data_IF_202530380380
#
_entry.id   IF_202530380380
#
_cell.length_a   1.000
_cell.length_b   1.000
_cell.length_c   1.000
_cell.angle_alpha   90.00
_cell.angle_beta   90.00
_cell.angle_gamma   90.00
#
_symmetry.space_group_name_H-M   'P 1'
#
loop_
_entity.id
_entity.type
_entity.pdbx_description
1 polymer ?
#
# COMPACT_ATOMS: atom_id res chain seq x y z
N UNK A 1 -8.24 19.21 -3.69
CA UNK A 1 -6.62 19.17 -3.34
C UNK A 1 -6.00 18.17 -3.57
N UNK A 2 -6.39 16.72 -3.70
CA UNK A 2 -6.01 14.93 -4.22
C UNK A 2 -5.03 15.55 -5.49
N UNK A 3 -6.36 16.00 -6.73
CA UNK A 3 -6.07 15.76 -7.63
C UNK A 3 -4.44 16.40 -8.37
N UNK A 4 -4.45 17.64 -7.76
CA UNK A 4 -3.02 18.45 -8.07
C UNK A 4 -2.30 18.06 -7.30
N UNK A 5 -2.17 17.50 -6.22
CA UNK A 5 -1.14 16.14 -5.85
C UNK A 5 -0.34 15.18 -6.59
N UNK A 6 -1.36 14.49 -6.72
CA UNK A 6 -1.36 13.31 -8.04
C UNK A 6 -0.36 13.66 -8.87
N UNK A 7 -1.06 14.92 -9.77
CA UNK A 7 -0.49 15.24 -11.14
C UNK A 7 0.92 15.50 -10.80
N UNK A 8 1.21 15.84 -9.68
CA UNK A 8 2.69 16.61 -9.22
C UNK A 8 3.66 15.68 -9.60
N UNK A 9 3.21 14.65 -8.77
CA UNK A 9 4.23 13.44 -8.16
C UNK A 9 4.22 12.66 -9.15
N UNK A 10 3.05 12.41 -10.41
CA UNK A 10 3.00 11.41 -11.46
C UNK A 10 4.13 12.14 -12.25
N UNK A 11 4.09 13.89 -12.53
CA UNK A 11 5.23 14.12 -13.93
C UNK A 11 6.76 14.31 -13.18
N UNK A 12 6.80 13.89 -11.49
CA UNK A 12 8.01 13.90 -11.12
C UNK A 12 8.34 12.46 -11.81
N UNK A 13 8.41 11.55 -11.72
CA UNK A 13 8.62 10.20 -11.39
C UNK A 13 9.04 9.87 -13.45
N UNK A 14 8.15 10.66 -13.80
CA UNK A 14 8.11 11.09 -15.58
C UNK A 14 9.73 11.27 -16.10
N UNK A 15 9.97 12.74 -15.20
CA UNK A 15 11.35 13.28 -15.32
C UNK A 15 12.46 11.98 -15.10
N UNK A 16 12.09 11.64 -13.72
CA UNK A 16 12.98 11.11 -13.50
C UNK A 16 13.68 9.74 -14.32
N UNK A 17 12.95 9.08 -15.14
CA UNK A 17 12.74 8.41 -16.42
C UNK A 17 13.79 8.51 -17.44
N UNK A 18 13.71 9.93 -18.04
CA UNK A 18 14.76 10.31 -18.31
C UNK A 18 15.98 10.53 -18.61
N UNK A 19 15.68 11.05 -16.77
CA UNK A 19 17.56 11.29 -16.29
C UNK A 19 18.38 9.39 -16.17
N UNK A 20 17.55 8.33 -15.93
CA UNK A 20 18.02 7.13 -15.48
C UNK A 20 19.08 6.46 -16.95
N UNK A 21 17.68 6.97 -18.19
CA UNK A 21 18.37 6.26 -19.77
C UNK A 21 19.87 6.34 -20.16
N UNK A 22 20.44 6.44 -19.23
CA UNK A 22 21.83 6.81 -19.54
C UNK A 22 23.31 5.61 -18.45
N UNK A 23 22.86 4.26 -17.98
CA UNK A 23 23.51 3.36 -17.41
C UNK A 23 23.22 1.97 -18.35
N UNK A 24 24.25 1.95 -19.15
CA UNK A 24 24.13 0.45 -20.20
C UNK A 24 24.24 -0.71 -19.65
N UNK A 25 23.20 -1.80 -19.55
CA UNK A 25 23.26 -2.87 -19.17
C UNK A 25 24.36 -3.98 -19.08
N UNK A 26 25.25 -4.26 -18.57
CA UNK A 26 26.25 -5.62 -18.61
C UNK A 26 25.66 -6.60 -17.73
N UNK A 27 25.26 -8.01 -18.07
CA UNK A 27 24.61 -8.42 -16.92
C UNK A 27 25.79 -9.64 -16.57
N UNK A 28 25.60 -9.91 -15.16
CA UNK A 28 26.61 -11.09 -14.38
C UNK A 28 25.57 -11.72 -13.40
N UNK A 29 25.77 -13.02 -14.09
CA UNK A 29 24.83 -13.86 -13.66
C UNK A 29 25.81 -14.75 -12.67
N UNK A 30 25.00 -14.85 -11.05
CA UNK A 30 25.62 -16.23 -10.42
C UNK A 30 24.39 -15.80 -8.77
N UNK A 31 23.81 -17.04 -8.72
CA UNK A 31 23.56 -16.93 -6.91
C UNK A 31 22.40 -16.69 -6.84
N UNK A 32 21.48 -17.77 -6.75
CA UNK A 32 19.65 -17.71 -6.56
C UNK A 32 20.33 -18.20 -4.86
N UNK A 33 19.65 -17.70 -4.27
CA UNK A 33 18.43 -18.80 -2.91
C UNK A 33 17.79 -17.37 -2.19
N UNK A 34 16.76 -17.34 -1.67
CA UNK A 34 15.90 -17.14 -0.77
C UNK A 34 14.63 -16.13 -1.01
N UNK A 35 13.71 -16.45 -0.69
CA UNK A 35 12.22 -16.06 -0.58
C UNK A 35 11.57 -15.11 -1.72
N UNK A 36 11.27 -16.48 -2.72
CA UNK A 36 9.41 -16.37 -3.52
C UNK A 36 8.65 -16.73 -2.73
N UNK A 37 8.06 -16.29 -2.00
CA UNK A 37 6.37 -16.04 -1.16
C UNK A 37 5.84 -15.08 -1.90
N UNK A 38 4.43 -15.37 -2.51
CA UNK A 38 3.54 -14.41 -2.81
C UNK A 38 3.87 -13.88 -3.85
N UNK A 39 3.94 -13.48 -5.29
CA UNK A 39 4.05 -12.64 -6.44
C UNK A 39 3.83 -12.90 -7.47
N UNK A 40 3.04 -14.29 -7.30
CA UNK A 40 2.48 -14.86 -8.80
C UNK A 40 1.32 -16.12 -8.20
N UNK A 41 0.54 -15.57 -8.70
CA UNK A 41 -1.49 -16.22 -9.24
C UNK A 41 -2.22 -15.20 -8.73
N UNK A 42 -2.32 -14.20 -10.51
CA UNK A 42 -3.84 -13.84 -10.60
C UNK A 42 -3.73 -14.19 -11.98
N UNK A 43 -3.63 -15.15 -13.04
CA UNK A 43 -4.04 -15.40 -14.49
C UNK A 43 -5.24 -16.35 -13.97
N UNK A 44 -6.25 -16.27 -13.56
CA UNK A 44 -7.69 -16.91 -13.79
C UNK A 44 -8.16 -16.88 -14.82
N UNK A 45 -7.95 -17.51 -16.53
CA UNK A 45 -8.65 -18.13 -17.14
C UNK A 45 -10.59 -17.06 -16.94
N UNK A 46 -10.52 -16.00 -18.11
CA UNK A 46 -11.75 -16.24 -18.75
C UNK A 46 -12.75 -17.43 -19.55
N UNK A 47 -13.47 -17.83 -18.50
CA UNK A 47 -14.84 -18.61 -19.37
C UNK A 47 -16.10 -18.10 -18.86
N UNK A 48 -16.39 -17.32 -19.58
CA UNK A 48 -18.06 -16.72 -19.13
C UNK A 48 -19.04 -17.42 -18.79
N UNK A 49 -19.41 -16.86 -17.77
CA UNK A 49 -21.29 -16.71 -17.86
C UNK A 49 -21.17 -16.22 -16.69
N UNK A 50 -22.66 -15.44 -16.67
CA UNK A 50 -23.84 -14.54 -15.60
C UNK A 50 -23.71 -13.46 -15.47
N UNK A 51 -24.72 -13.04 -16.54
CA UNK A 51 -24.64 -11.40 -16.21
C UNK A 51 -25.79 -11.00 -14.62
N UNK A 52 -25.11 -10.60 -13.85
CA UNK A 52 -26.29 -9.62 -12.62
C UNK A 52 -25.52 -8.38 -12.58
N UNK A 53 -26.62 -7.58 -13.31
CA UNK A 53 -26.47 -5.92 -12.97
C UNK A 53 -26.85 -5.69 -11.42
N UNK A 54 -25.46 -5.00 -11.05
CA UNK A 54 -25.89 -4.15 -9.43
C UNK A 54 -25.44 -2.87 -9.77
N UNK A 55 -25.61 -2.04 -10.42
CA UNK A 55 -25.15 -0.51 -10.63
C UNK A 55 -25.51 0.49 -9.20
N UNK A 56 -25.03 -0.85 -8.19
CA UNK A 56 -25.25 0.30 -7.10
C UNK A 56 -23.91 1.49 -7.17
N UNK A 57 -24.23 2.51 -6.71
CA UNK A 57 -23.24 3.12 -6.94
C UNK A 57 -21.87 3.07 -5.80
N UNK A 58 -20.78 2.16 -5.96
CA UNK A 58 -20.14 1.60 -5.01
C UNK A 58 -19.44 2.88 -4.13
N UNK A 59 -19.98 3.05 -2.79
CA UNK A 59 -19.37 3.76 -2.14
C UNK A 59 -17.70 3.84 -2.30
N UNK A 60 -16.98 4.90 -2.95
CA UNK A 60 -15.92 5.36 -3.10
C UNK A 60 -14.90 4.39 -4.32
N UNK A 61 -15.77 3.52 -5.05
CA UNK A 61 -15.02 2.33 -5.55
C UNK A 61 -14.83 1.17 -4.91
N UNK A 62 -15.14 1.23 -3.95
CA UNK A 62 -14.83 -0.16 -2.87
C UNK A 62 -15.28 -1.30 -3.32
N UNK A 63 -15.14 -2.28 -2.93
CA UNK A 63 -15.36 -3.62 -3.52
C UNK A 63 -16.99 -3.92 -2.55
N UNK A 64 -17.74 -4.98 -3.04
CA UNK A 64 -19.08 -5.61 -2.34
C UNK A 64 -18.33 -6.02 -0.91
N UNK A 65 -17.57 -6.69 -0.90
CA UNK A 65 -16.78 -7.49 0.01
C UNK A 65 -15.90 -6.29 1.04
N UNK A 66 -15.62 -5.67 0.95
CA UNK A 66 -14.65 -4.47 1.65
C UNK A 66 -16.20 -4.10 2.58
N UNK A 67 -17.27 -3.43 1.76
CA UNK A 67 -18.34 -2.48 2.08
C UNK A 67 -18.69 -3.51 3.51
N UNK A 68 -18.73 -4.80 2.78
CA UNK A 68 -19.52 -5.90 3.81
C UNK A 68 -18.67 -5.55 5.09
N UNK A 69 -17.86 -5.14 5.57
CA UNK A 69 -16.56 -5.06 6.79
C UNK A 69 -16.50 -4.16 7.35
N UNK A 70 -17.95 -2.67 6.72
CA UNK A 70 -17.55 -1.75 7.60
C UNK A 70 -18.05 -1.01 8.58
N UNK A 71 -18.88 -1.85 9.06
CA UNK A 71 -19.60 -2.68 10.72
C UNK A 71 -18.34 -2.46 11.97
N UNK A 72 -17.60 -3.36 11.55
CA UNK A 72 -16.78 -4.21 12.72
C UNK A 72 -15.48 -3.57 12.20
N UNK A 73 -15.11 -2.70 11.60
CA UNK A 73 -14.10 -1.73 11.09
C UNK A 73 -14.09 -0.67 12.00
N UNK A 74 -15.84 -0.14 11.80
CA UNK A 74 -16.00 1.22 12.50
C UNK A 74 -16.10 1.08 14.08
N UNK A 75 -16.35 0.15 14.53
CA UNK A 75 -16.35 -0.97 15.84
C UNK A 75 -14.91 -0.22 16.31
N UNK A 76 -14.12 -1.52 15.46
CA UNK A 76 -12.70 -1.53 16.32
C UNK A 76 -11.51 0.07 15.84
N UNK A 77 -12.43 0.50 14.82
CA UNK A 77 -11.78 2.42 14.98
C UNK A 77 -12.16 3.41 15.70
N UNK A 78 -12.81 2.72 16.11
CA UNK A 78 -14.06 3.98 17.40
C UNK A 78 -13.23 3.29 19.11
N UNK A 79 -12.92 1.99 18.80
CA UNK A 79 -12.39 1.08 20.11
C UNK A 79 -11.04 1.51 20.57
N UNK A 80 -10.20 1.86 19.58
CA UNK A 80 -9.07 3.03 19.37
C UNK A 80 -8.68 4.52 19.27
N UNK A 81 -9.97 4.87 18.94
CA UNK A 81 -10.48 6.59 19.20
C UNK A 81 -9.65 6.94 17.59
N UNK A 82 -9.98 6.35 16.07
CA UNK A 82 -9.59 6.95 15.20
C UNK A 82 -10.83 6.65 14.22
N UNK A 83 -12.21 6.71 15.10
CA UNK A 83 -12.88 6.58 13.92
C UNK A 83 -13.49 7.43 12.78
N UNK A 84 -12.85 8.63 12.86
CA UNK A 84 -12.73 9.52 11.55
C UNK A 84 -12.04 8.78 10.37
N UNK A 85 -11.30 7.95 10.92
CA UNK A 85 -10.19 6.89 9.84
C UNK A 85 -10.97 5.80 9.21
N UNK A 86 -12.23 5.69 9.53
CA UNK A 86 -12.80 4.29 9.01
C UNK A 86 -12.67 3.98 7.39
N UNK A 87 -13.07 5.20 6.45
CA UNK A 87 -13.25 4.88 4.85
C UNK A 87 -11.71 5.04 4.99
N UNK A 88 -10.71 5.44 5.34
CA UNK A 88 -8.87 4.90 4.98
C UNK A 88 -8.87 3.49 5.53
N UNK A 89 -9.43 2.95 6.75
CA UNK A 89 -9.18 1.42 6.83
C UNK A 89 -9.27 0.71 6.02
N UNK A 90 -10.80 0.86 5.04
CA UNK A 90 -11.63 0.15 4.46
C UNK A 90 -10.99 0.57 2.88
N UNK A 91 -9.86 1.62 2.53
CA UNK A 91 -9.69 1.29 1.72
C UNK A 91 -7.94 0.88 1.82
N UNK A 92 -7.66 1.03 3.04
CA UNK A 92 -6.50 -0.37 3.06
C UNK A 92 -6.88 -1.70 3.22
N UNK A 93 -7.65 -2.09 3.38
CA UNK A 93 -8.51 -3.22 3.08
C UNK A 93 -8.81 -3.45 2.01
N UNK A 94 -9.22 -2.89 0.78
CA UNK A 94 -9.11 -3.06 -0.53
C UNK A 94 -7.92 -3.01 -1.19
N UNK A 95 -6.95 -2.12 -0.87
CA UNK A 95 -5.57 -2.33 -1.24
C UNK A 95 -5.08 -3.69 -0.68
N UNK A 96 -4.92 -3.85 0.35
CA UNK A 96 -4.77 -5.15 0.71
C UNK A 96 -4.74 -6.68 0.54
N UNK A 97 -6.51 -6.85 0.23
CA UNK A 97 -7.21 -8.05 0.01
C UNK A 97 -8.34 -7.88 -0.78
N UNK A 98 -8.48 -6.73 -0.81
CA UNK A 98 -10.30 -6.27 -1.62
C UNK A 98 -11.21 -7.41 -0.77
N UNK A 99 -10.66 -7.68 0.39
CA UNK A 99 -11.88 -8.35 1.37
C UNK A 99 -11.82 -9.77 1.13
N UNK A 100 -10.87 -10.27 0.72
CA UNK A 100 -11.30 -11.74 -0.12
C UNK A 100 -9.99 -12.74 0.56
N UNK A 101 -9.19 -12.30 1.48
CA UNK A 101 -8.54 -13.17 2.52
C UNK A 101 -8.72 -13.34 4.00
N UNK A 102 -8.76 -14.48 4.50
CA UNK A 102 -8.84 -14.21 6.13
C UNK A 102 -8.00 -13.21 6.75
N UNK A 103 -7.09 -12.89 6.52
CA UNK A 103 -6.49 -11.91 6.78
C UNK A 103 -6.27 -10.35 6.39
N UNK A 104 -7.26 -10.30 5.97
CA UNK A 104 -8.40 -9.11 4.88
C UNK A 104 -7.36 -7.48 5.22
N UNK A 105 -6.96 -7.18 6.47
CA UNK A 105 -5.78 -6.24 6.67
C UNK A 105 -4.23 -5.98 6.14
N UNK A 106 -4.44 -7.80 6.07
CA UNK A 106 -2.80 -8.16 5.66
C UNK A 106 -1.75 -7.72 7.34
N UNK A 107 -2.37 -7.96 8.29
CA UNK A 107 -1.98 -7.20 9.87
C UNK A 107 -1.05 -8.07 10.86
N UNK A 108 -1.10 -9.50 9.95
CA UNK A 108 -0.06 -10.66 10.87
C UNK A 108 1.25 -9.90 10.73
N UNK A 109 1.97 -9.55 9.99
CA UNK A 109 3.34 -9.03 9.81
C UNK A 109 3.70 -8.10 11.06
N UNK A 110 2.36 -7.01 11.09
CA UNK A 110 2.57 -6.34 11.95
C UNK A 110 2.75 -6.51 13.80
N UNK A 111 2.49 -7.51 14.30
CA UNK A 111 2.57 -8.40 15.33
C UNK A 111 3.86 -9.73 14.87
N UNK A 112 4.75 -9.58 14.05
CA UNK A 112 5.98 -10.48 13.57
C UNK A 112 5.35 -12.08 13.78
N UNK A 113 4.03 -12.20 12.94
CA UNK A 113 3.59 -13.58 12.83
C UNK A 113 3.95 -13.59 11.05
N UNK A 114 4.21 -14.94 10.74
CA UNK A 114 3.94 -15.54 9.44
C UNK A 114 2.93 -14.31 8.77
N UNK A 115 3.01 -14.44 7.50
CA UNK A 115 2.21 -13.53 6.54
C UNK A 115 0.70 -14.72 6.61
N UNK A 116 -0.04 -14.04 6.46
CA UNK A 116 -1.85 -14.81 6.72
C UNK A 116 -2.08 -15.82 7.90
N UNK A 117 -1.58 -15.38 8.84
CA UNK A 117 -2.08 -16.16 10.45
C UNK A 117 -3.15 -15.33 10.83
N UNK A 118 -3.75 -14.67 10.74
CA UNK A 118 -4.82 -14.15 11.49
C UNK A 118 -6.21 -14.01 10.31
N UNK A 119 -7.46 -15.10 11.78
CA UNK A 119 -8.24 -14.78 11.09
C UNK A 119 -9.54 -13.47 10.72
N UNK A 120 -10.05 -13.54 10.04
CA UNK A 120 -10.83 -12.34 9.83
C UNK A 120 -10.96 -11.19 11.14
N UNK A 121 -11.87 -11.38 11.92
CA UNK A 121 -11.67 -10.57 12.97
C UNK A 121 -10.66 -9.81 14.05
N UNK A 122 -9.68 -10.72 13.96
CA UNK A 122 -8.29 -10.59 14.56
C UNK A 122 -7.46 -9.45 13.24
N UNK A 123 -7.63 -9.66 12.40
CA UNK A 123 -6.84 -9.33 10.96
C UNK A 123 -7.36 -7.76 11.47
N UNK A 124 -8.58 -7.44 11.58
CA UNK A 124 -9.17 -6.14 11.19
C UNK A 124 -9.32 -5.43 12.99
N UNK A 125 -9.09 -6.12 13.86
CA UNK A 125 -8.81 -5.76 15.40
C UNK A 125 -7.53 -5.16 15.30
N UNK A 126 -6.49 -5.93 14.51
CA UNK A 126 -5.01 -5.29 14.72
C UNK A 126 -5.15 -4.63 13.84
N UNK A 127 -5.30 -4.64 12.17
CA UNK A 127 -4.88 -3.49 11.86
C UNK A 127 -5.17 -2.18 11.90
N UNK A 128 -6.89 -2.39 12.57
CA UNK A 128 -7.37 -0.86 13.35
C UNK A 128 -5.82 -0.74 14.48
N UNK A 129 -5.77 -0.96 15.44
CA UNK A 129 -4.76 -0.88 16.19
C UNK A 129 -3.20 -0.39 15.56
N UNK A 130 -2.77 -1.16 14.69
CA UNK A 130 -1.96 -0.73 14.35
C UNK A 130 -1.47 0.69 13.44
N UNK A 131 -2.93 0.69 12.57
CA UNK A 131 -2.91 2.11 12.60
C UNK A 131 -3.12 3.34 13.20
N UNK A 132 -4.16 2.87 14.43
CA UNK A 132 -4.01 3.68 15.45
C UNK A 132 -2.47 4.32 16.76
N UNK A 133 -1.49 3.36 16.22
CA UNK A 133 -0.17 3.19 16.60
C UNK A 133 0.45 4.11 15.56
N UNK A 134 0.36 4.00 14.52
CA UNK A 134 0.89 4.96 13.20
C UNK A 134 0.93 6.25 13.32
N UNK A 135 -0.56 6.53 13.86
CA UNK A 135 -1.26 7.96 14.02
C UNK A 135 -0.59 8.69 14.84
N UNK A 136 -0.45 7.84 16.11
CA UNK A 136 0.39 8.55 17.71
C UNK A 136 1.78 8.98 16.89
N UNK A 137 2.55 7.76 16.85
CA UNK A 137 3.55 8.06 16.20
C UNK A 137 4.01 9.09 15.41
N UNK A 138 3.08 9.28 14.49
CA UNK A 138 3.13 10.49 13.41
C UNK A 138 3.10 11.86 13.74
N UNK A 139 2.02 12.03 14.89
CA UNK A 139 1.73 12.85 15.61
C UNK A 139 3.10 13.64 16.49
N UNK A 140 3.39 12.59 17.23
CA UNK A 140 4.90 12.47 18.03
C UNK A 140 5.70 12.95 17.19
N UNK A 141 6.32 12.83 16.03
CA UNK A 141 7.18 13.08 15.19
C UNK A 141 7.16 14.28 14.35
N UNK A 142 5.90 14.78 14.26
CA UNK A 142 5.62 15.53 13.27
C UNK A 142 5.35 15.28 12.15
N UNK A 143 5.07 14.18 11.54
CA UNK A 143 5.06 13.53 10.20
C UNK A 143 3.42 13.89 9.84
N UNK A 144 3.43 14.23 8.48
CA UNK A 144 1.92 14.64 7.70
C UNK A 144 1.10 12.98 7.73
N UNK A 145 -0.10 12.93 7.55
CA UNK A 145 -0.72 11.73 7.44
C UNK A 145 -0.19 11.00 6.07
N UNK A 146 0.17 11.58 5.72
CA UNK A 146 -0.06 10.50 4.22
C UNK A 146 1.55 9.37 4.99
N UNK A 147 2.33 10.26 5.50
CA UNK A 147 3.18 9.42 5.87
C UNK A 147 2.66 8.42 6.77
N UNK A 148 1.94 8.23 7.70
CA UNK A 148 0.87 7.39 8.32
C UNK A 148 0.16 6.14 7.43
N UNK A 149 -0.49 6.61 6.23
CA UNK A 149 -0.88 5.88 5.38
C UNK A 149 0.56 4.78 4.85
N UNK A 150 1.68 5.64 4.54
CA UNK A 150 2.62 4.55 3.69
C UNK A 150 3.46 3.82 4.50
N UNK A 151 3.48 4.42 6.10
CA UNK A 151 3.76 3.49 7.18
C UNK A 151 3.13 2.47 7.30
N UNK A 152 1.58 2.21 6.70
CA UNK A 152 1.31 1.01 7.20
C UNK A 152 1.93 -0.20 6.48
N UNK A 153 2.12 0.29 5.46
CA UNK A 153 2.74 -0.81 4.25
C UNK A 153 4.33 -1.08 4.57
N UNK A 154 5.22 0.29 4.88
CA UNK A 154 6.78 0.25 4.95
C UNK A 154 6.79 -0.25 6.36
N UNK A 155 6.32 -0.22 7.21
CA UNK A 155 6.30 -0.02 8.57
C UNK A 155 6.66 1.62 9.50
N UNK A 156 6.46 1.11 10.96
CA UNK A 156 6.59 2.03 11.41
C UNK A 156 8.45 3.08 11.30
N UNK A 157 9.35 2.25 11.22
CA UNK A 157 10.33 2.51 10.71
C UNK A 157 10.81 3.82 9.77
N UNK A 158 9.89 4.12 8.74
CA UNK A 158 8.93 5.05 7.57
C UNK A 158 8.61 6.69 8.36
N UNK A 159 8.33 6.26 9.35
CA UNK A 159 8.05 7.73 10.27
C UNK A 159 9.11 8.57 11.16
N UNK A 160 10.17 7.33 11.07
CA UNK A 160 11.61 7.99 11.51
C UNK A 160 12.34 8.88 10.29
N UNK A 161 12.28 7.86 8.95
CA UNK A 161 12.54 8.20 7.76
C UNK A 161 12.41 9.94 7.68
N UNK A 162 11.16 10.08 7.24
CA UNK A 162 10.40 10.92 6.54
C UNK A 162 10.39 12.04 8.28
N UNK A 163 10.45 12.30 9.26
CA UNK A 163 10.66 13.13 10.20
C UNK A 163 12.01 13.60 10.15
N UNK A 164 13.07 13.01 9.55
CA UNK A 164 14.47 12.83 9.66
C UNK A 164 14.57 13.86 8.19
N UNK A 165 13.74 13.64 7.21
CA UNK A 165 13.92 14.48 5.93
C UNK A 165 12.59 15.14 5.84
N UNK A 166 12.05 15.80 6.63
CA UNK A 166 10.93 17.21 7.11
C UNK A 166 9.85 16.63 7.37
N UNK A 167 9.54 16.14 7.53
CA UNK A 167 8.16 15.64 8.16
C UNK A 167 7.44 15.10 7.11
N UNK A 168 6.98 15.80 5.96
CA UNK A 168 5.98 15.74 4.61
C UNK A 168 6.29 14.82 3.84
N UNK A 169 5.50 13.42 3.51
CA UNK A 169 5.46 11.98 2.52
C UNK A 169 5.68 12.89 1.33
N UNK A 170 6.45 12.61 0.71
CA UNK A 170 6.91 12.20 -0.99
C UNK A 170 7.06 11.23 -1.24
N UNK A 171 6.61 11.19 -2.78
CA UNK A 171 7.07 9.59 -3.64
C UNK A 171 8.58 9.78 -3.62
N UNK A 172 9.17 10.47 -3.79
CA UNK A 172 10.29 10.47 -3.82
C UNK A 172 11.14 9.80 -1.99
N UNK A 173 10.69 10.35 -1.24
CA UNK A 173 11.03 9.77 -0.05
C UNK A 173 10.15 7.93 0.09
N UNK A 174 9.51 7.57 -0.30
CA UNK A 174 9.03 6.62 -0.91
C UNK A 174 9.77 5.56 -2.01
N UNK A 175 9.95 6.41 -2.87
CA UNK A 175 11.21 5.50 -3.58
C UNK A 175 12.42 5.55 -2.72
N UNK A 176 13.05 6.28 -2.10
CA UNK A 176 14.46 6.23 -2.02
C UNK A 176 14.33 5.69 -0.70
N UNK A 177 13.27 5.57 0.10
CA UNK A 177 13.10 4.47 1.60
C UNK A 177 13.45 2.73 1.00
N UNK A 178 12.32 2.69 -0.18
CA UNK A 178 12.10 1.00 -0.97
C UNK A 178 13.71 0.60 -1.54
N UNK A 179 14.05 2.05 -1.92
CA UNK A 179 15.72 1.81 -2.74
C UNK A 179 16.94 1.54 -1.69
N UNK A 180 16.67 1.80 -0.07
CA UNK A 180 17.60 1.86 0.50
C UNK A 180 17.47 0.52 1.16
N UNK A 181 16.21 0.22 1.44
CA UNK A 181 15.87 -1.35 2.33
C UNK A 181 15.67 -2.58 1.28
N UNK A 182 15.57 -2.60 -0.29
CA UNK A 182 15.57 -3.45 -1.30
C UNK A 182 17.26 -3.53 -1.68
N UNK A 183 18.37 -2.46 -1.26
CA UNK A 183 19.80 -3.07 -1.38
C UNK A 183 19.35 -2.23 -3.04
N UNK A 184 18.66 -1.54 -3.64
CA UNK A 184 18.28 -1.29 -5.08
C UNK A 184 17.47 -2.35 -6.06
N UNK A 185 17.47 -3.38 -5.25
CA UNK A 185 16.66 -4.42 -6.35
C UNK A 185 15.15 -4.05 -6.64
N UNK A 186 14.79 -4.39 -8.00
CA UNK A 186 14.11 -4.17 -8.77
C UNK A 186 13.24 -4.91 -9.18
N UNK A 187 11.86 -4.71 -9.41
CA UNK A 187 10.21 -6.03 -9.66
C UNK A 187 9.94 -5.57 -10.19
N UNK A 188 9.39 -6.07 -11.62
CA UNK A 188 8.30 -5.83 -12.32
C UNK A 188 6.93 -5.40 -11.35
N UNK A 189 6.29 -4.47 -11.80
CA UNK A 189 5.27 -4.24 -11.76
C UNK A 189 4.42 -3.51 -12.44
N UNK A 190 3.52 -4.26 -12.61
CA UNK A 190 2.87 -3.96 -14.49
C UNK A 190 0.84 -3.00 -13.47
N UNK A 191 0.92 -2.09 -12.51
CA UNK A 191 -0.30 -1.58 -12.05
C UNK A 191 0.05 -0.53 -13.23
N UNK A 192 -1.21 -0.03 -13.55
CA UNK A 192 -1.44 1.59 -14.17
C UNK A 192 -0.41 2.67 -13.58
N UNK A 193 -0.55 2.83 -12.54
CA UNK A 193 0.21 3.74 -11.78
C UNK A 193 1.63 3.78 -12.10
N UNK A 194 2.03 2.70 -11.79
CA UNK A 194 3.78 2.34 -11.85
C UNK A 194 4.28 2.50 -13.42
N UNK A 195 3.22 1.90 -14.33
CA UNK A 195 3.46 1.83 -16.20
C UNK A 195 3.44 3.15 -16.19
N UNK A 196 2.03 4.34 -16.02
CA UNK A 196 2.39 5.73 -16.16
C UNK A 196 3.92 6.22 -15.67
N UNK A 197 3.75 6.39 -14.33
CA UNK A 197 4.94 6.76 -13.49
C UNK A 197 6.42 6.27 -13.98
N UNK A 198 7.22 5.33 -13.79
CA UNK A 198 7.90 4.74 -14.21
C UNK A 198 8.30 3.60 -14.90
N UNK A 199 7.28 2.98 -15.79
CA UNK A 199 7.15 2.27 -16.92
C UNK A 199 7.07 0.37 -16.68
N UNK A 200 6.38 1.12 -14.94
CA UNK A 200 5.80 -0.60 -14.37
C UNK A 200 6.53 -1.25 -13.53
N UNK A 201 7.72 -0.76 -12.73
CA UNK A 201 8.31 -1.65 -12.07
C UNK A 201 8.18 -0.69 -10.37
N UNK A 202 8.60 -1.38 -9.16
CA UNK A 202 9.13 -1.40 -7.91
C UNK A 202 10.63 -1.30 -7.62
N UNK A 203 10.89 -0.86 -6.55
CA UNK A 203 11.81 -1.52 -5.67
C UNK A 203 11.47 -2.69 -4.44
N UNK A 204 12.31 -3.89 -4.79
CA UNK A 204 11.44 -4.92 -3.80
C UNK A 204 11.78 -5.14 -2.33
N UNK A 205 10.82 -3.73 -1.66
CA UNK A 205 10.26 -3.74 -0.51
C UNK A 205 9.09 -2.96 -0.46
N UNK A 206 7.76 -3.30 0.50
CA UNK A 206 6.92 -2.88 0.56
C UNK A 206 6.46 -2.52 -1.09
N UNK A 207 5.40 -1.30 -1.26
CA UNK A 207 4.82 -0.53 -2.59
C UNK A 207 5.17 0.94 -2.21
N UNK A 208 6.44 1.37 -2.98
CA UNK A 208 6.09 2.88 -2.98
C UNK A 208 5.22 3.62 -3.61
N UNK A 209 4.68 3.07 -4.10
CA UNK A 209 3.36 3.58 -4.84
C UNK A 209 1.35 3.58 -3.60
N UNK A 210 2.01 2.77 -2.56
CA UNK A 210 1.06 2.48 -1.28
C UNK A 210 -0.24 3.67 -1.24
N UNK A 211 0.66 5.13 -0.91
CA UNK A 211 -0.23 5.79 -1.07
C UNK A 211 -1.15 6.48 -2.08
N UNK A 212 -0.65 6.19 -2.95
CA UNK A 212 -1.72 6.59 -4.65
C UNK A 212 -2.75 5.45 -4.78
N UNK A 213 -1.89 3.91 -4.82
CA UNK A 213 -3.19 3.09 -4.13
C UNK A 213 -4.36 3.19 -3.30
N UNK A 214 -3.91 3.30 -2.00
CA UNK A 214 -5.32 4.11 -0.93
C UNK A 214 -6.40 4.77 -1.04
N UNK A 215 -5.53 5.97 -2.19
CA UNK A 215 -6.12 7.48 -2.55
C UNK A 215 -6.96 6.91 -4.00
N UNK A 216 -7.11 5.49 -4.45
CA UNK A 216 -7.96 5.32 -4.74
C UNK A 216 -9.58 4.96 -4.63
N UNK A 217 -9.08 4.98 -3.52
CA UNK A 217 -10.62 4.88 -2.68
C UNK A 217 -11.45 5.26 -1.48
N UNK A 218 -10.79 7.13 -2.05
CA UNK A 218 -11.26 7.68 -0.95
C UNK A 218 -12.03 8.78 -1.95
#
# INVERSE_FOLDING_TARGET
>A
MSEHYFERDFNFMKKRRRARKKKRFRPLIWGIVVIAGVLLLNCSFMAGRGNKNNDEAQEGGLSSAVVEYRPVVAQYAAEYGIEEYTDYLLAVMQVESGGNHEDVMQSSESLGLPPNSLETDESINQGCRYFAKLLRLAAEKGCDFNTVVQAYNFGDEFLDFVAENGGTYTVELAEEYARQKSGGEEVTYLNPIALKANGGWRYKYGNMFYVQLVYQYI
#
